data_IF_679169083084
#
_entry.id   IF_679169083084
#
_cell.length_a   1.000
_cell.length_b   1.000
_cell.length_c   1.000
_cell.angle_alpha   90.00
_cell.angle_beta   90.00
_cell.angle_gamma   90.00
#
_symmetry.space_group_name_H-M   'P 1'
#
loop_
_entity.id
_entity.type
_entity.pdbx_description
1 polymer ?
#
# COMPACT_ATOMS: atom_id res chain seq x y z
N UNK A 1 -9.68 -12.94 18.07
CA UNK A 1 -9.68 -12.74 16.52
C UNK A 1 -8.40 -12.15 16.31
N UNK A 2 -8.17 -10.85 16.95
CA UNK A 2 -7.73 -9.76 16.56
C UNK A 2 -5.70 -9.92 16.73
N UNK A 3 -6.10 -10.10 18.19
CA UNK A 3 -4.56 -11.45 18.30
C UNK A 3 -3.81 -12.09 17.33
N UNK A 4 -5.06 -13.21 16.78
CA UNK A 4 -4.87 -14.46 15.85
C UNK A 4 -4.26 -13.66 14.30
N UNK A 5 -4.85 -12.64 14.05
CA UNK A 5 -4.48 -11.83 12.76
C UNK A 5 -3.38 -11.00 12.91
N UNK A 6 -2.41 -10.41 13.75
CA UNK A 6 -1.98 -9.41 13.93
C UNK A 6 -0.41 -9.49 12.85
N UNK A 7 -0.27 -11.06 12.60
CA UNK A 7 0.94 -11.43 11.83
C UNK A 7 0.58 -11.49 10.17
N UNK A 8 -0.43 -11.70 10.02
CA UNK A 8 -1.49 -12.07 9.09
C UNK A 8 -1.86 -10.89 7.87
N UNK A 9 -1.86 -9.49 9.08
CA UNK A 9 -2.84 -8.33 8.63
C UNK A 9 -1.84 -7.64 7.48
N UNK A 10 -1.36 -7.77 6.16
CA UNK A 10 -0.95 -7.18 5.53
C UNK A 10 -0.70 -5.36 4.94
N UNK A 11 0.03 -4.83 5.21
CA UNK A 11 0.20 -3.15 5.23
C UNK A 11 0.75 -3.03 4.07
N UNK A 12 0.49 -2.46 3.05
CA UNK A 12 1.01 -2.85 1.72
C UNK A 12 0.40 -1.10 1.17
N UNK A 13 1.85 -0.54 0.61
CA UNK A 13 1.18 0.83 0.53
C UNK A 13 2.74 1.45 -0.77
N UNK A 14 2.06 2.70 -1.47
CA UNK A 14 2.40 3.28 -2.73
C UNK A 14 2.79 4.89 -2.10
N UNK A 15 3.67 5.79 -2.33
CA UNK A 15 3.90 6.69 -2.01
C UNK A 15 4.14 7.62 -3.32
N UNK A 16 3.70 8.79 -3.71
CA UNK A 16 4.18 9.66 -4.72
C UNK A 16 5.19 10.34 -4.73
N UNK A 17 5.97 11.09 -3.75
CA UNK A 17 6.81 11.69 -3.32
C UNK A 17 8.11 11.37 -2.22
N UNK A 18 8.91 10.08 -2.56
CA UNK A 18 9.78 9.57 -1.70
C UNK A 18 10.71 10.56 -1.17
N UNK A 19 11.01 11.75 -1.59
CA UNK A 19 11.27 13.42 -0.75
C UNK A 19 10.54 13.69 0.31
N UNK A 20 9.35 13.15 0.43
CA UNK A 20 8.31 13.69 1.42
C UNK A 20 8.61 12.57 2.67
N UNK A 21 8.69 11.41 1.93
CA UNK A 21 9.41 10.32 3.51
C UNK A 21 10.70 10.40 3.97
N UNK A 22 11.64 10.75 3.05
CA UNK A 22 12.92 10.98 2.96
C UNK A 22 13.51 12.53 4.30
N UNK A 23 12.37 13.61 3.94
CA UNK A 23 12.12 14.43 4.99
C UNK A 23 12.03 13.92 6.41
N UNK A 24 10.93 12.99 6.20
CA UNK A 24 9.90 12.47 7.66
C UNK A 24 11.11 12.04 8.52
N UNK A 25 12.39 11.38 7.84
CA UNK A 25 13.35 10.39 8.49
C UNK A 25 12.59 9.49 8.61
N UNK A 26 12.06 8.32 7.97
CA UNK A 26 11.59 7.37 7.51
C UNK A 26 12.11 6.38 6.24
N UNK A 27 13.29 6.66 5.99
CA UNK A 27 14.07 6.09 4.49
C UNK A 27 15.33 5.70 4.97
N UNK A 28 15.94 5.42 5.82
CA UNK A 28 16.97 4.88 5.84
C UNK A 28 17.41 4.14 4.66
N UNK A 29 16.74 3.05 4.90
CA UNK A 29 16.85 1.86 3.55
C UNK A 29 16.20 2.00 2.53
N UNK A 30 15.09 3.18 2.33
CA UNK A 30 14.81 3.26 0.77
C UNK A 30 15.86 4.31 -0.17
N UNK A 31 17.12 4.70 0.66
CA UNK A 31 17.79 5.50 -0.21
C UNK A 31 18.09 4.96 -1.38
N UNK A 32 18.46 3.68 -1.28
CA UNK A 32 19.22 2.81 -2.33
C UNK A 32 18.30 2.48 -3.26
N UNK A 33 17.00 2.45 -3.39
CA UNK A 33 15.88 1.94 -4.10
C UNK A 33 15.49 2.99 -5.48
N UNK A 34 15.80 4.24 -4.75
CA UNK A 34 15.38 5.46 -5.86
C UNK A 34 16.47 5.96 -6.02
N UNK A 35 17.12 5.71 -7.49
CA UNK A 35 17.96 6.62 -8.21
C UNK A 35 16.76 7.58 -8.53
N UNK A 36 17.06 8.83 -8.81
CA UNK A 36 16.46 10.11 -9.17
C UNK A 36 15.82 10.05 -10.46
N UNK A 37 15.23 8.75 -10.76
CA UNK A 37 14.43 8.94 -11.96
C UNK A 37 13.08 9.53 -11.63
N UNK A 38 12.16 10.51 -12.52
CA UNK A 38 11.08 11.31 -12.21
C UNK A 38 10.11 10.03 -12.58
N UNK A 39 9.26 10.05 -11.68
CA UNK A 39 7.49 9.42 -12.16
C UNK A 39 8.04 7.43 -11.92
N UNK A 40 9.04 7.22 -10.79
CA UNK A 40 9.09 5.91 -10.21
C UNK A 40 8.42 6.08 -8.85
N UNK A 41 7.16 5.24 -8.54
CA UNK A 41 6.81 4.93 -7.34
C UNK A 41 7.24 4.19 -6.83
N UNK A 42 7.78 4.02 -5.47
CA UNK A 42 7.94 2.36 -4.90
C UNK A 42 7.06 1.56 -4.29
N UNK A 43 7.12 0.61 -4.40
CA UNK A 43 5.55 -0.44 -3.62
C UNK A 43 6.47 -0.53 -2.53
N UNK A 44 5.91 -0.78 -1.23
CA UNK A 44 6.72 -0.67 -0.09
C UNK A 44 5.33 -1.57 1.05
N UNK A 45 6.05 -2.04 2.17
CA UNK A 45 5.28 -2.68 2.90
C UNK A 45 5.78 -2.77 4.43
N UNK A 46 4.65 -2.72 5.32
CA UNK A 46 5.62 -2.64 6.76
C UNK A 46 5.59 -3.99 7.44
N UNK A 47 6.91 -4.37 7.65
CA UNK A 47 7.43 -6.05 8.22
C UNK A 47 7.06 -6.67 9.42
N UNK A 48 7.19 -7.69 9.39
CA UNK A 48 6.71 -8.02 11.00
C UNK A 48 7.54 -7.19 12.00
N UNK A 49 8.02 -6.23 11.55
CA UNK A 49 8.98 -5.87 13.44
C UNK A 49 8.52 -4.11 13.00
N UNK A 50 7.54 -3.73 11.93
CA UNK A 50 7.03 -2.79 11.90
C UNK A 50 7.99 -1.79 11.46
N UNK A 51 8.70 -1.68 10.26
CA UNK A 51 9.40 -1.27 9.49
C UNK A 51 8.92 -1.06 8.22
N UNK A 52 8.91 -0.01 7.27
CA UNK A 52 8.45 0.39 5.80
C UNK A 52 9.78 -0.09 5.25
N UNK A 53 9.56 -0.95 4.29
CA UNK A 53 10.17 -1.67 3.36
C UNK A 53 10.30 -1.09 2.03
N UNK A 54 10.99 -1.19 1.13
CA UNK A 54 10.51 -1.07 -0.67
C UNK A 54 11.01 -2.77 -1.03
N UNK A 55 10.03 -2.98 -1.23
CA UNK A 55 9.79 -4.55 -2.02
C UNK A 55 10.40 -4.04 -3.55
N UNK A 56 9.96 -3.37 -4.18
CA UNK A 56 9.79 -2.90 -5.62
C UNK A 56 9.45 -1.42 -6.11
N UNK A 57 9.46 -1.51 -7.37
CA UNK A 57 9.28 0.01 -8.16
C UNK A 57 8.89 -0.28 -9.76
N UNK A 58 7.38 0.68 -9.37
CA UNK A 58 7.14 0.82 -10.84
C UNK A 58 7.17 1.99 -11.55
N UNK A 59 6.77 1.90 -12.69
CA UNK A 59 6.80 3.90 -13.06
C UNK A 59 5.44 4.07 -13.89
N UNK A 60 5.15 5.04 -12.60
CA UNK A 60 3.86 5.56 -13.12
C UNK A 60 3.13 5.41 -11.86
N UNK A 61 1.50 6.46 -11.68
CA UNK A 61 0.85 5.50 -10.74
C UNK A 61 -0.20 4.44 -10.79
N UNK A 62 -0.49 4.01 -11.82
CA UNK A 62 -1.47 3.03 -12.29
C UNK A 62 -0.40 1.80 -12.34
N UNK A 63 0.85 1.50 -13.03
CA UNK A 63 1.56 0.47 -12.60
C UNK A 63 1.70 0.04 -11.27
N UNK A 64 2.31 1.44 -10.32
CA UNK A 64 2.15 0.92 -8.79
C UNK A 64 0.87 0.69 -8.26
N UNK A 65 -0.53 0.87 -8.58
CA UNK A 65 -1.22 0.29 -7.72
C UNK A 65 -1.59 -1.49 -8.60
N UNK A 66 -1.39 -1.04 -9.71
CA UNK A 66 -1.48 -2.97 -10.42
C UNK A 66 -0.75 -3.74 -9.52
N UNK A 67 0.78 -3.54 -9.13
CA UNK A 67 1.66 -3.35 -8.14
C UNK A 67 1.35 -4.01 -7.03
N UNK A 68 0.63 -2.99 -6.32
CA UNK A 68 0.14 -3.35 -4.79
C UNK A 68 -1.34 -4.38 -5.02
N UNK A 69 -1.87 -4.46 -6.19
CA UNK A 69 -2.56 -4.90 -6.19
C UNK A 69 -2.31 -6.79 -6.40
N UNK A 70 -1.34 -6.98 -7.06
CA UNK A 70 -0.99 -8.10 -7.68
C UNK A 70 -0.42 -8.76 -5.95
N UNK A 71 -0.05 -7.95 -4.98
CA UNK A 71 0.24 -8.93 -3.92
C UNK A 71 -0.69 -9.40 -3.11
N UNK A 72 -2.26 -8.90 -3.20
CA UNK A 72 -3.34 -9.33 -2.79
C UNK A 72 -2.90 -10.73 -3.50
N UNK A 73 -3.41 -11.36 -4.72
CA UNK A 73 -2.71 -12.62 -5.55
C UNK A 73 -1.45 -13.02 -5.25
N UNK A 74 -0.76 -13.00 -4.85
CA UNK A 74 0.52 -13.45 -4.19
C UNK A 74 0.05 -14.33 -2.97
N UNK A 75 -0.16 -13.32 -1.89
CA UNK A 75 -0.38 -13.55 -0.70
C UNK A 75 -1.47 -13.69 0.35
N UNK A 76 -2.35 -13.08 -0.12
CA UNK A 76 -3.46 -12.63 0.17
C UNK A 76 -4.63 -14.56 0.56
N UNK A 77 -4.95 -14.40 1.86
CA UNK A 77 -5.69 -15.64 1.97
C UNK A 77 -7.09 -15.37 1.26
N UNK A 78 -8.01 -16.16 0.51
CA UNK A 78 -9.22 -16.06 0.03
C UNK A 78 -9.81 -14.74 -0.15
N UNK A 79 -9.22 -13.77 -0.77
CA UNK A 79 -9.45 -12.07 -0.68
C UNK A 79 -10.91 -12.13 -1.03
N UNK A 80 -11.90 -13.12 -1.55
CA UNK A 80 -13.38 -12.87 -1.51
C UNK A 80 -14.10 -13.13 -0.23
N UNK A 81 -13.73 -14.08 0.41
CA UNK A 81 -14.26 -13.94 2.00
C UNK A 81 -13.66 -13.30 3.03
N UNK A 82 -12.12 -12.83 2.78
CA UNK A 82 -11.65 -12.00 4.06
C UNK A 82 -12.06 -10.94 3.49
N UNK A 83 -13.11 -10.35 3.79
CA UNK A 83 -13.48 -8.99 3.52
C UNK A 83 -14.07 -8.44 4.84
N UNK A 84 -13.98 -7.06 4.93
CA UNK A 84 -14.00 -6.18 4.35
C UNK A 84 -11.98 -6.07 3.86
N UNK A 85 -11.64 -5.73 2.55
CA UNK A 85 -10.35 -4.82 2.25
C UNK A 85 -10.32 -2.95 3.18
N UNK A 86 -8.94 -2.50 3.42
CA UNK A 86 -9.49 -1.56 3.77
C UNK A 86 -8.45 -0.67 3.27
N UNK A 87 -8.89 0.29 2.86
CA UNK A 87 -7.94 1.42 1.50
C UNK A 87 -7.72 2.72 2.65
N UNK A 88 -6.52 3.13 3.02
CA UNK A 88 -6.52 4.90 3.56
C UNK A 88 -5.08 5.70 2.62
N UNK A 89 -5.43 7.15 2.69
CA UNK A 89 -5.52 7.46 1.16
C UNK A 89 -5.11 9.06 1.49
N UNK A 90 -3.97 9.44 0.78
CA UNK A 90 -3.86 11.00 0.87
C UNK A 90 -4.12 11.56 -0.27
N UNK A 91 -5.87 12.11 -0.08
CA UNK A 91 -6.13 13.15 -1.46
C UNK A 91 -5.81 12.44 -2.90
N UNK A 92 -6.39 11.24 -3.14
CA UNK A 92 -6.43 10.37 -4.27
C UNK A 92 -7.46 9.86 -4.36
N UNK A 93 -8.44 9.94 -4.40
CA UNK A 93 -9.90 9.55 -4.99
C UNK A 93 -9.47 8.29 -6.25
N UNK A 94 -9.63 8.82 -7.01
CA UNK A 94 -9.30 8.35 -8.38
C UNK A 94 -8.24 7.10 -8.04
N UNK A 95 -7.59 7.08 -7.70
CA UNK A 95 -6.48 5.88 -7.53
C UNK A 95 -7.35 5.12 -6.45
N UNK A 96 -8.10 5.29 -5.63
CA UNK A 96 -9.13 4.50 -4.52
C UNK A 96 -10.08 3.57 -5.31
N UNK A 97 -10.64 4.09 -6.38
CA UNK A 97 -11.46 3.41 -7.26
C UNK A 97 -10.89 2.64 -8.19
N UNK A 98 -9.77 3.12 -8.55
CA UNK A 98 -9.23 2.30 -9.59
C UNK A 98 -8.63 0.95 -8.68
N UNK A 99 -7.86 0.67 -7.74
CA UNK A 99 -7.91 -0.40 -6.79
C UNK A 99 -9.08 -0.87 -6.47
N UNK A 100 -10.27 -0.27 -6.23
CA UNK A 100 -11.74 -1.28 -6.11
C UNK A 100 -11.91 -1.82 -7.34
N UNK A 101 -11.52 -1.24 -8.65
CA UNK A 101 -12.37 -1.22 -9.69
C UNK A 101 -11.02 -2.84 -10.29
N UNK A 102 -9.88 -3.03 -9.94
CA UNK A 102 -9.04 -4.47 -9.72
C UNK A 102 -9.04 -5.60 -8.77
N UNK A 103 -9.86 -4.89 -7.58
CA UNK A 103 -9.80 -5.88 -6.79
C UNK A 103 -11.19 -6.83 -6.62
N UNK A 104 -12.35 -5.92 -7.40
CA UNK A 104 -13.86 -6.53 -7.68
C UNK A 104 -13.28 -7.43 -8.43
N UNK A 105 -12.24 -7.11 -10.14
CA UNK A 105 -12.45 -7.62 -11.30
C UNK A 105 -11.69 -9.16 -11.16
N UNK A 106 -10.17 -8.70 -10.44
CA UNK A 106 -9.46 -10.08 -10.59
C UNK A 106 -9.80 -10.77 -9.18
N UNK A 107 -10.34 -10.72 -8.16
CA UNK A 107 -10.33 -11.37 -6.68
C UNK A 107 -12.01 -11.26 -6.16
N UNK A 108 -13.21 -10.53 -6.65
CA UNK A 108 -14.28 -11.12 -6.65
C UNK A 108 -14.74 -10.10 -5.08
N UNK A 109 -13.66 -9.06 -5.01
CA UNK A 109 -13.77 -8.22 -3.60
C UNK A 109 -14.50 -7.51 -4.26
N UNK A 110 -16.13 -7.40 -2.84
CA UNK A 110 -16.73 -5.97 -3.03
C UNK A 110 -16.68 -5.19 -1.79
N UNK A 111 -16.76 -5.98 -0.71
CA UNK A 111 -16.74 -4.59 0.55
C UNK A 111 -15.25 -4.34 0.38
N UNK A 112 -14.72 -3.15 0.34
CA UNK A 112 -13.67 -2.30 -0.24
C UNK A 112 -14.01 -1.32 1.23
N UNK A 113 -13.72 -0.81 1.82
CA UNK A 113 -13.73 0.59 2.72
C UNK A 113 -12.90 1.36 2.18
N UNK A 114 -12.61 2.58 2.63
CA UNK A 114 -11.75 3.34 2.49
C UNK A 114 -11.89 4.91 3.12
N UNK A 115 -10.52 5.50 3.78
CA UNK A 115 -10.77 6.83 4.30
C UNK A 115 -9.71 7.26 4.39
N UNK A 116 -9.51 8.77 4.80
CA UNK A 116 -8.13 9.59 4.93
C UNK A 116 -7.36 9.28 5.76
N UNK A 117 -5.58 8.59 5.25
CA UNK A 117 -4.71 9.02 6.31
C UNK A 117 -4.78 10.37 7.18
N UNK A 118 -4.50 9.33 8.62
CA UNK A 118 -4.40 10.49 9.45
C UNK A 118 -3.76 11.51 9.36
N UNK A 119 -3.35 12.54 10.26
CA UNK A 119 -2.47 13.52 9.78
C UNK A 119 -0.94 13.34 10.26
N UNK A 120 -0.96 12.33 10.76
CA UNK A 120 0.42 11.89 11.47
C UNK A 120 1.25 11.60 10.34
N UNK A 121 0.86 10.36 9.82
CA UNK A 121 1.53 9.84 8.76
C UNK A 121 1.03 10.14 7.56
N UNK A 122 0.17 11.39 7.24
CA UNK A 122 0.11 12.11 6.06
C UNK A 122 1.30 13.23 5.56
N UNK A 123 1.53 13.88 6.79
CA UNK A 123 2.36 14.55 6.95
C UNK A 123 4.11 13.77 6.65
N UNK A 124 4.04 12.58 6.88
CA UNK A 124 4.87 11.89 6.62
C UNK A 124 5.33 11.69 5.15
N UNK A 125 3.87 11.06 4.66
CA UNK A 125 3.66 10.22 3.52
C UNK A 125 3.67 11.14 1.98
N UNK A 126 2.76 12.30 2.17
CA UNK A 126 2.44 13.48 1.30
C UNK A 126 1.42 12.99 0.84
N UNK A 127 0.83 13.89 -0.37
CA UNK A 127 -0.64 13.43 -0.73
C UNK A 127 0.09 12.57 -2.15
N UNK A 128 -1.21 11.95 -2.53
CA UNK A 128 -1.25 10.65 -3.46
C UNK A 128 -0.87 9.39 -3.21
N UNK A 129 -0.52 8.73 -1.68
CA UNK A 129 -0.07 8.08 -0.85
C UNK A 129 -1.15 6.93 -0.94
N UNK A 130 -1.23 5.75 -0.99
CA UNK A 130 -2.54 4.92 -1.11
C UNK A 130 -1.76 3.43 -0.55
N UNK A 131 -2.56 3.41 1.00
CA UNK A 131 -2.29 2.03 1.77
C UNK A 131 -3.27 0.79 1.37
N UNK A 132 -3.33 -0.26 1.34
CA UNK A 132 -4.00 -1.70 1.20
C UNK A 132 -3.70 -2.36 2.02
N UNK A 133 -4.32 -2.70 2.65
CA UNK A 133 -4.77 -3.91 4.12
C UNK A 133 -5.57 -4.90 3.49
N UNK A 134 -4.84 -6.27 3.95
CA UNK A 134 -6.06 -6.87 3.54
C UNK A 134 -5.38 -8.34 4.48
N UNK A 135 -5.71 -9.58 4.77
CA UNK A 135 -5.65 -10.82 5.21
C UNK A 135 -4.80 -11.66 4.64
N UNK A 136 -3.26 -11.84 4.63
CA UNK A 136 -2.55 -12.99 4.10
C UNK A 136 -1.88 -13.58 4.30
N UNK A 137 -0.71 -14.61 3.69
CA UNK A 137 0.11 -15.70 4.64
C UNK A 137 0.87 -15.53 5.42
N UNK A 138 1.54 -14.27 4.98
CA UNK A 138 2.46 -13.09 5.91
C UNK A 138 2.26 -11.54 5.77
N UNK A 139 3.25 -10.91 6.84
CA UNK A 139 2.65 -9.41 6.64
C UNK A 139 3.75 -8.69 5.87
#
# INVERSE_FOLDING_TARGET
YVRSIIQSQCHWFIVDDLNHLKRGGRVSSTAALVGTMLGIKPVMHTDSEGRLTPVSKARGTKAALRALVDKVGEIGVEPAKNQPMLICHANCPESVEYVKGLLKERFGVTDVRDDFIGPVIGAHTGCGTLGLFFVGTER
#
